data_IF_541899290330
#
_entry.id   IF_541899290330
#
_cell.length_a   1.000
_cell.length_b   1.000
_cell.length_c   1.000
_cell.angle_alpha   90.00
_cell.angle_beta   90.00
_cell.angle_gamma   90.00
#
_symmetry.space_group_name_H-M   'P 1'
#
loop_
_entity.id
_entity.type
_entity.pdbx_description
1 polymer ?
#
# COMPACT_ATOMS: atom_id res chain seq x y z
N UNK A 1 9.23 -15.95 -13.77
CA UNK A 1 7.70 -15.03 -13.93
C UNK A 1 6.54 -15.46 -13.15
N UNK A 2 6.27 -16.84 -12.88
CA UNK A 2 4.76 -17.23 -12.70
C UNK A 2 4.18 -17.63 -11.38
N UNK A 3 4.84 -16.85 -10.67
CA UNK A 3 4.37 -17.09 -9.22
C UNK A 3 3.60 -16.39 -8.77
N UNK A 4 3.56 -15.24 -8.80
CA UNK A 4 2.46 -13.94 -8.37
C UNK A 4 0.97 -13.91 -9.08
N UNK A 5 0.37 -15.14 -9.66
CA UNK A 5 -0.80 -15.25 -10.12
C UNK A 5 -1.58 -16.32 -9.73
N UNK A 6 -0.83 -17.52 -8.87
CA UNK A 6 -1.14 -17.87 -7.74
C UNK A 6 -1.48 -17.60 -6.47
N UNK A 7 -0.68 -16.43 -5.99
CA UNK A 7 -0.80 -16.01 -4.72
C UNK A 7 -1.81 -15.24 -4.13
N UNK A 8 -2.32 -14.30 -5.55
CA UNK A 8 -3.33 -13.48 -5.15
C UNK A 8 -4.84 -13.64 -6.60
N UNK A 9 -5.33 -14.19 -5.75
CA UNK A 9 -6.82 -14.96 -6.65
C UNK A 9 -7.13 -13.51 -6.83
N UNK A 10 -7.77 -14.25 -8.71
CA UNK A 10 -8.68 -12.91 -9.26
C UNK A 10 -9.47 -11.95 -8.70
N UNK A 11 -10.25 -12.55 -7.79
CA UNK A 11 -10.92 -11.83 -6.96
C UNK A 11 -10.91 -10.72 -6.15
N UNK A 12 -9.45 -10.88 -5.64
CA UNK A 12 -8.43 -9.90 -4.40
C UNK A 12 -8.16 -9.18 -4.99
N UNK A 13 -7.82 -8.98 -6.12
CA UNK A 13 -7.52 -7.96 -7.39
C UNK A 13 -8.41 -7.13 -7.79
N UNK A 14 -9.98 -7.60 -8.63
CA UNK A 14 -11.00 -6.85 -8.74
C UNK A 14 -11.36 -6.41 -7.44
N UNK A 15 -11.19 -7.22 -6.61
CA UNK A 15 -11.72 -6.50 -5.42
C UNK A 15 -11.19 -5.05 -4.65
N UNK A 16 -10.02 -5.01 -4.90
CA UNK A 16 -8.60 -3.96 -4.62
C UNK A 16 -9.61 -2.58 -5.92
N UNK A 17 -9.25 -2.89 -7.20
CA UNK A 17 -9.87 -1.87 -8.24
C UNK A 17 -11.15 -1.02 -7.53
N UNK A 18 -12.28 -2.20 -7.04
CA UNK A 18 -13.56 -1.59 -7.13
C UNK A 18 -13.53 -1.03 -5.55
N UNK A 19 -12.33 -1.72 -4.56
CA UNK A 19 -12.83 -0.74 -3.37
C UNK A 19 -12.31 0.37 -3.52
N UNK A 20 -10.96 0.58 -4.17
CA UNK A 20 -9.91 1.79 -4.84
C UNK A 20 -11.33 2.88 -5.45
N UNK A 21 -11.82 2.64 -6.37
CA UNK A 21 -12.55 3.46 -7.57
C UNK A 21 -13.66 3.61 -6.64
N UNK A 22 -14.51 2.88 -5.72
CA UNK A 22 -15.57 3.57 -4.74
C UNK A 22 -14.78 4.31 -3.98
N UNK A 23 -13.99 4.29 -3.30
CA UNK A 23 -13.60 5.51 -1.95
C UNK A 23 -12.67 6.48 -3.38
N UNK A 24 -12.35 6.35 -4.52
CA UNK A 24 -12.26 7.42 -5.21
C UNK A 24 -13.48 7.99 -5.54
N UNK A 25 -14.48 7.50 -6.21
CA UNK A 25 -15.78 8.02 -6.59
C UNK A 25 -16.44 8.80 -5.14
N UNK A 26 -16.45 8.10 -3.74
CA UNK A 26 -16.87 8.50 -2.86
C UNK A 26 -16.40 10.00 -2.52
N UNK A 27 -14.94 9.97 -2.59
CA UNK A 27 -14.34 11.38 -2.11
C UNK A 27 -14.47 12.53 -3.35
N UNK A 28 -14.97 12.17 -5.09
CA UNK A 28 -14.88 12.78 -5.59
C UNK A 28 -16.83 13.67 -5.26
N UNK A 29 -18.05 12.82 -5.04
CA UNK A 29 -18.93 12.90 -5.09
C UNK A 29 -19.06 14.37 -3.57
N UNK A 30 -18.24 14.57 -3.02
CA UNK A 30 -18.66 15.65 -1.85
C UNK A 30 -16.94 16.68 -2.31
N UNK A 31 -16.60 16.71 -3.56
CA UNK A 31 -15.58 17.74 -3.76
C UNK A 31 -16.75 18.91 -4.15
N UNK A 32 -16.46 20.21 -3.79
CA UNK A 32 -17.21 21.42 -3.86
C UNK A 32 -16.45 21.40 -5.56
N UNK A 33 -16.90 21.08 -6.38
CA UNK A 33 -16.20 21.21 -7.73
C UNK A 33 -16.20 22.65 -8.58
N UNK A 34 -17.05 23.12 -7.86
CA UNK A 34 -17.49 24.58 -8.44
C UNK A 34 -16.05 25.75 -8.11
N UNK A 35 -15.54 25.48 -6.81
CA UNK A 35 -15.04 26.33 -5.73
C UNK A 35 -13.87 26.22 -6.83
N UNK A 36 -13.57 24.57 -6.99
CA UNK A 36 -12.01 24.44 -7.84
C UNK A 36 -11.82 24.71 -9.08
N UNK A 37 -13.00 24.75 -10.07
CA UNK A 37 -12.77 25.71 -11.32
C UNK A 37 -13.24 26.82 -10.94
N UNK A 38 -13.74 27.90 -10.25
CA UNK A 38 -13.38 29.14 -10.36
C UNK A 38 -11.76 29.59 -9.98
N UNK A 39 -11.51 28.84 -9.18
CA UNK A 39 -9.87 29.40 -8.72
C UNK A 39 -9.04 28.43 -9.37
N UNK A 40 -7.67 29.37 -10.11
CA UNK A 40 -6.79 28.60 -11.15
C UNK A 40 -5.71 28.28 -10.41
N UNK A 41 -5.00 29.03 -9.63
CA UNK A 41 -4.04 28.87 -8.80
C UNK A 41 -4.61 27.68 -8.10
N UNK A 42 -5.73 27.09 -7.24
CA UNK A 42 -5.86 26.14 -6.98
C UNK A 42 -5.32 24.52 -7.95
N UNK A 43 -6.06 24.80 -8.94
CA UNK A 43 -6.23 23.96 -9.92
C UNK A 43 -4.28 23.87 -10.53
N UNK A 44 -3.45 24.62 -10.65
CA UNK A 44 -1.98 24.42 -10.65
C UNK A 44 -1.44 23.89 -9.78
N UNK A 45 -2.09 24.10 -8.77
CA UNK A 45 -1.28 23.44 -7.69
C UNK A 45 -1.58 22.30 -7.21
N UNK A 46 -3.03 21.90 -7.34
CA UNK A 46 -3.07 20.35 -7.71
C UNK A 46 -2.50 19.89 -8.47
N UNK A 47 -2.40 20.22 -9.82
CA UNK A 47 -2.06 19.49 -10.55
C UNK A 47 -0.45 18.91 -10.32
N UNK A 48 0.03 20.09 -10.01
CA UNK A 48 1.57 19.97 -10.14
C UNK A 48 1.90 19.01 -8.81
N UNK A 49 1.55 19.41 -7.70
CA UNK A 49 1.71 18.50 -6.65
C UNK A 49 1.45 17.10 -7.52
N UNK A 50 0.59 16.85 -8.09
CA UNK A 50 -0.24 15.27 -8.17
C UNK A 50 1.02 14.69 -9.55
N UNK A 51 1.75 15.53 -10.34
CA UNK A 51 2.54 15.19 -11.05
C UNK A 51 3.76 14.99 -10.31
N UNK A 52 4.07 16.16 -9.46
CA UNK A 52 5.26 16.33 -8.54
C UNK A 52 5.97 15.15 -8.11
N UNK A 53 4.66 14.22 -7.08
CA UNK A 53 4.21 13.00 -6.32
C UNK A 53 4.79 11.43 -7.40
N UNK A 54 3.86 11.69 -8.70
CA UNK A 54 3.90 10.63 -10.07
C UNK A 54 5.60 10.58 -10.47
N UNK A 55 6.15 12.07 -10.22
CA UNK A 55 7.41 11.83 -10.65
C UNK A 55 8.58 11.40 -9.96
N UNK A 56 8.11 11.76 -8.30
CA UNK A 56 8.63 10.87 -7.41
C UNK A 56 8.44 9.77 -7.34
N UNK A 57 7.40 9.20 -7.38
CA UNK A 57 6.98 7.12 -7.50
C UNK A 57 7.93 7.05 -8.24
N UNK A 58 8.08 7.45 -9.47
CA UNK A 58 8.70 7.12 -10.58
C UNK A 58 10.45 7.08 -10.38
N UNK A 59 10.85 8.18 -10.17
CA UNK A 59 12.22 8.53 -9.48
C UNK A 59 12.41 7.26 -7.85
N UNK A 60 11.14 6.65 -7.39
CA UNK A 60 11.35 5.98 -5.97
C UNK A 60 12.15 4.59 -6.37
N UNK A 61 12.22 4.43 -7.70
CA UNK A 61 13.10 3.00 -7.84
C UNK A 61 14.70 3.30 -8.03
N UNK A 62 14.94 4.42 -7.71
CA UNK A 62 16.59 4.36 -8.23
C UNK A 62 17.79 5.19 -7.56
N UNK A 63 16.67 6.74 -6.17
CA UNK A 63 17.42 6.94 -5.25
C UNK A 63 16.86 6.79 -3.92
N UNK A 64 16.09 6.51 -3.23
CA UNK A 64 15.38 6.18 -2.21
C UNK A 64 14.92 4.57 -2.39
N UNK A 65 15.42 3.71 -1.62
CA UNK A 65 14.39 2.43 -1.69
C UNK A 65 14.16 1.92 -0.32
N UNK A 66 12.36 2.78 -0.49
CA UNK A 66 11.91 2.23 0.69
C UNK A 66 10.99 2.48 0.84
N UNK A 67 9.65 2.41 1.50
CA UNK A 67 8.22 2.67 1.55
C UNK A 67 7.88 4.08 1.99
N UNK A 68 8.50 4.48 2.57
CA UNK A 68 8.90 6.11 3.08
C UNK A 68 8.98 7.37 2.10
N UNK A 69 9.32 6.96 0.49
CA UNK A 69 8.84 7.95 -0.23
C UNK A 69 7.84 7.93 -0.86
N UNK A 70 6.86 6.66 -1.02
CA UNK A 70 5.75 6.37 -1.72
C UNK A 70 4.60 7.43 -0.42
N UNK A 71 4.87 6.94 1.27
CA UNK A 71 3.87 7.59 1.81
C UNK A 71 4.29 9.16 2.32
N UNK A 72 5.46 9.52 1.60
CA UNK A 72 5.92 10.60 2.20
C UNK A 72 5.70 11.93 1.02
N UNK A 73 4.93 11.01 -0.48
CA UNK A 73 4.80 11.63 -1.18
C UNK A 73 3.03 12.06 -1.14
N UNK A 74 2.10 11.09 -0.47
CA UNK A 74 1.06 10.91 -0.27
C UNK A 74 0.33 11.81 0.60
N UNK A 75 1.32 11.68 2.07
CA UNK A 75 1.24 12.72 2.89
C UNK A 75 1.43 14.14 2.33
N UNK A 76 2.28 14.44 2.04
CA UNK A 76 2.62 15.89 1.30
C UNK A 76 1.08 16.13 0.64
N UNK A 77 1.27 15.37 -0.26
CA UNK A 77 -0.54 15.66 -1.12
C UNK A 77 -1.55 15.93 -0.45
N UNK A 78 -1.44 15.57 0.02
CA UNK A 78 -2.96 15.49 1.13
C UNK A 78 -2.78 16.93 2.23
N UNK A 79 -2.09 17.30 2.55
CA UNK A 79 -1.28 18.59 2.67
C UNK A 79 -1.77 19.79 2.14
N UNK A 80 -1.10 19.58 1.23
CA UNK A 80 -1.06 20.94 0.26
C UNK A 80 -2.44 20.98 -0.94
N UNK A 81 -3.41 20.06 -0.48
CA UNK A 81 -4.24 19.77 -1.87
C UNK A 81 -5.72 19.56 -0.57
N UNK A 82 -5.59 18.86 0.44
CA UNK A 82 -6.37 18.07 1.09
C UNK A 82 -6.62 16.74 0.82
N UNK A 83 -7.23 16.17 1.82
CA UNK A 83 -7.76 15.05 1.87
C UNK A 83 -8.75 14.26 0.45
N UNK A 84 -9.71 14.99 0.35
CA UNK A 84 -10.38 14.90 -0.60
C UNK A 84 -9.96 14.94 -2.22
N UNK A 85 -9.36 16.07 -2.04
CA UNK A 85 -8.38 16.41 -3.58
C UNK A 85 -7.24 15.41 -3.98
N UNK A 86 -6.69 15.28 -2.63
CA UNK A 86 -5.41 14.17 -2.88
C UNK A 86 -6.12 12.97 -3.12
N UNK A 87 -6.70 12.38 -2.79
CA UNK A 87 -7.81 11.06 -2.83
C UNK A 87 -7.94 10.72 -4.33
N UNK A 88 -8.30 12.24 -5.24
CA UNK A 88 -8.24 12.20 -6.74
C UNK A 88 -6.94 12.18 -7.78
N UNK A 89 -6.31 13.13 -6.91
CA UNK A 89 -4.74 13.18 -7.07
C UNK A 89 -3.67 12.06 -7.44
N UNK A 90 -4.32 10.81 -6.31
CA UNK A 90 -3.66 9.69 -6.03
C UNK A 90 -3.31 8.83 -7.21
N UNK A 91 -4.52 9.09 -8.40
CA UNK A 91 -5.21 8.19 -9.74
C UNK A 91 -3.24 8.59 -10.38
N UNK A 92 -2.78 10.11 -10.57
CA UNK A 92 -1.67 9.92 -11.14
C UNK A 92 -0.93 9.32 -10.88
N UNK A 93 -0.03 9.17 -9.68
CA UNK A 93 0.84 8.52 -9.36
C UNK A 93 0.57 6.78 -9.47
N UNK A 94 -0.48 6.18 -9.23
CA UNK A 94 -0.83 4.77 -9.19
C UNK A 94 -0.83 4.81 -11.16
N UNK A 95 -1.58 5.38 -11.68
CA UNK A 95 -1.86 5.30 -12.95
C UNK A 95 -0.36 5.81 -13.92
N UNK A 96 0.03 6.36 -13.38
CA UNK A 96 1.70 6.71 -13.87
C UNK A 96 2.78 5.80 -13.80
N UNK A 97 2.96 5.27 -12.74
CA UNK A 97 3.60 4.14 -12.41
C UNK A 97 3.27 2.92 -13.54
N UNK A 98 1.99 2.67 -13.20
CA UNK A 98 1.38 0.79 -14.25
C UNK A 98 1.26 1.39 -15.74
N UNK A 99 1.41 3.18 -16.21
CA UNK A 99 1.68 2.75 -17.45
C UNK A 99 3.24 2.97 -18.06
N UNK A 100 4.57 3.30 -16.76
CA UNK A 100 5.73 3.36 -16.95
C UNK A 100 6.18 2.21 -17.17
N UNK A 101 5.04 1.12 -16.27
CA UNK A 101 5.48 -0.35 -16.75
C UNK A 101 6.87 -0.79 -15.17
N UNK A 102 6.53 0.74 -14.31
CA UNK A 102 7.52 -0.22 -12.96
C UNK A 102 6.75 -0.85 -12.08
N UNK A 103 5.57 -0.58 -12.24
CA UNK A 103 4.52 -1.67 -11.45
C UNK A 103 3.45 -2.22 -12.36
N UNK A 104 3.18 -3.95 -11.89
CA UNK A 104 2.02 -4.61 -12.82
C UNK A 104 0.96 -3.75 -12.73
N UNK A 105 0.65 -3.56 -13.84
CA UNK A 105 -1.14 -3.22 -14.27
C UNK A 105 -2.21 -3.25 -12.95
N UNK A 106 -1.86 -4.92 -12.81
CA UNK A 106 -2.89 -5.74 -12.08
C UNK A 106 -2.89 -5.51 -10.98
N UNK A 107 -1.75 -5.25 -10.02
CA UNK A 107 -1.57 -4.62 -8.77
C UNK A 107 -2.43 -3.44 -8.30
N UNK A 108 -2.32 -2.36 -9.34
CA UNK A 108 -1.95 -0.93 -9.42
C UNK A 108 -3.15 -0.66 -8.41
N UNK A 109 -4.54 -1.56 -7.89
CA UNK A 109 -5.53 -0.91 -7.20
C UNK A 109 -5.14 -1.39 -5.98
N UNK A 110 -4.04 -2.46 -5.55
CA UNK A 110 -4.03 -2.84 -4.04
C UNK A 110 -3.32 -1.43 -3.75
N UNK A 111 -2.06 -1.79 -5.04
CA UNK A 111 -1.14 -0.51 -4.47
C UNK A 111 -1.46 1.40 -4.27
N UNK A 112 -2.61 1.51 -4.81
CA UNK A 112 -3.65 2.76 -4.94
C UNK A 112 -4.22 2.39 -3.29
N UNK A 113 -4.82 1.32 -2.60
CA UNK A 113 -5.29 1.12 -1.76
C UNK A 113 -4.23 1.52 -0.09
N UNK A 114 -3.53 0.42 -0.13
CA UNK A 114 -2.35 0.47 0.61
C UNK A 114 -1.35 1.78 0.51
N UNK A 115 -0.76 2.72 -0.86
CA UNK A 115 0.47 2.93 -0.50
C UNK A 115 -0.48 4.88 -1.17
N UNK A 116 -1.71 5.07 -1.24
CA UNK A 116 -2.60 6.00 -1.38
C UNK A 116 -3.47 6.31 -0.49
N UNK A 117 -4.19 5.33 -0.45
CA UNK A 117 -5.79 5.90 0.42
C UNK A 117 -5.42 5.39 2.08
N UNK A 118 -4.48 4.62 2.30
CA UNK A 118 -4.27 4.61 3.76
C UNK A 118 -3.53 5.54 4.35
N UNK A 119 -2.33 6.00 3.99
CA UNK A 119 -1.40 7.52 3.77
C UNK A 119 -2.57 8.65 3.97
N UNK A 120 -3.29 9.20 2.85
CA UNK A 120 -4.60 9.80 2.90
C UNK A 120 -5.07 9.97 3.92
N UNK A 121 -5.70 8.57 4.45
CA UNK A 121 -6.58 9.05 5.89
C UNK A 121 -6.04 8.94 7.10
N UNK A 122 -5.01 8.10 7.21
CA UNK A 122 -3.90 8.32 8.69
C UNK A 122 -3.51 10.00 8.78
N UNK A 123 -2.92 10.71 7.45
CA UNK A 123 -2.83 11.66 7.70
C UNK A 123 -4.12 12.87 7.85
N UNK A 124 -5.34 12.45 7.52
CA UNK A 124 -6.83 13.61 7.65
C UNK A 124 -7.20 12.93 9.22
N UNK A 125 -6.72 11.76 9.53
CA UNK A 125 -7.15 11.23 10.93
C UNK A 125 -6.32 12.20 12.12
N UNK A 126 -4.96 12.01 11.90
CA UNK A 126 -3.92 12.39 12.43
C UNK A 126 -4.29 13.99 12.74
N UNK A 127 -4.82 15.00 11.07
CA UNK A 127 -5.25 16.49 11.42
C UNK A 127 -5.79 16.34 11.87
N UNK A 128 -7.37 16.08 11.99
CA UNK A 128 -8.35 15.77 12.70
C UNK A 128 -7.93 16.23 14.25
N UNK A 129 -6.93 15.32 14.64
CA UNK A 129 -6.70 15.02 16.42
C UNK A 129 -5.60 16.29 16.47
N UNK A 130 -4.83 16.68 15.98
CA UNK A 130 -3.87 17.46 15.94
C UNK A 130 -4.22 18.84 16.01
N UNK A 131 -5.39 19.38 15.60
CA UNK A 131 -6.39 20.70 15.29
C UNK A 131 -6.58 21.32 16.95
N UNK A 132 -6.72 20.00 17.88
CA UNK A 132 -7.15 20.64 18.96
C UNK A 132 -5.56 20.47 20.07
N UNK A 133 -4.30 20.00 19.29
CA UNK A 133 -3.57 19.74 20.56
C UNK A 133 -2.11 20.90 19.83
N UNK A 134 -1.91 21.07 19.12
CA UNK A 134 -0.34 21.19 18.56
C UNK A 134 0.40 22.34 17.22
N UNK A 135 1.22 23.14 17.85
CA UNK A 135 1.34 24.65 17.21
C UNK A 135 2.02 24.32 15.54
N UNK A 136 1.41 24.95 14.78
CA UNK A 136 2.02 25.29 13.59
C UNK A 136 3.68 24.98 12.50
N UNK A 137 4.28 23.55 12.80
CA UNK A 137 5.15 23.46 12.09
C UNK A 137 4.74 22.38 10.79
N UNK A 138 4.78 22.51 9.55
CA UNK A 138 4.54 21.18 8.63
C UNK A 138 5.54 19.92 8.96
N UNK A 139 6.54 20.37 9.23
CA UNK A 139 7.39 19.38 9.99
C UNK A 139 7.06 18.29 10.87
N UNK A 140 6.71 18.44 11.89
CA UNK A 140 6.35 17.86 13.32
C UNK A 140 4.72 16.98 12.32
N UNK A 141 4.27 17.59 11.54
CA UNK A 141 3.01 17.14 11.14
C UNK A 141 3.53 16.23 10.27
N UNK A 142 4.66 15.90 9.72
CA UNK A 142 4.71 15.09 8.36
C UNK A 142 5.68 13.64 9.02
N UNK A 143 6.20 14.27 9.70
CA UNK A 143 6.98 13.11 10.89
C UNK A 143 6.04 12.24 11.68
N UNK A 144 5.14 12.80 12.38
CA UNK A 144 4.01 11.91 12.77
C UNK A 144 3.14 11.09 11.86
N UNK A 145 2.73 11.57 10.73
CA UNK A 145 1.99 10.21 10.04
C UNK A 145 2.94 9.51 9.17
N UNK A 146 4.54 10.17 8.53
CA UNK A 146 5.03 9.13 8.47
C UNK A 146 5.46 7.63 9.52
N UNK A 147 5.67 8.21 10.41
CA UNK A 147 5.79 7.05 11.73
C UNK A 147 4.68 6.54 11.73
N UNK A 148 2.80 6.85 12.01
CA UNK A 148 1.99 6.31 11.64
C UNK A 148 1.79 5.21 10.53
N UNK A 149 2.03 5.91 9.60
CA UNK A 149 1.70 5.08 7.87
C UNK A 149 2.28 4.39 7.95
N UNK A 150 4.12 4.27 8.29
CA UNK A 150 4.92 3.18 8.31
C UNK A 150 4.64 1.93 9.65
N UNK A 151 4.04 1.76 10.32
CA UNK A 151 3.37 1.34 11.70
C UNK A 151 1.80 0.66 11.23
N UNK A 152 1.56 1.57 10.24
CA UNK A 152 -0.11 0.66 9.59
C UNK A 152 0.55 0.02 8.66
N UNK A 153 1.50 0.09 7.27
CA UNK A 153 2.41 -0.43 6.53
C UNK A 153 3.03 -1.91 7.06
N UNK A 154 3.45 -1.54 8.31
CA UNK A 154 4.09 -2.85 8.78
C UNK A 154 3.03 -3.84 9.17
N UNK A 155 2.06 -3.37 10.21
CA UNK A 155 1.24 -4.30 10.35
C UNK A 155 1.05 -4.87 9.60
N UNK A 156 -0.03 -4.37 8.54
CA UNK A 156 -0.59 -4.71 7.11
C UNK A 156 0.27 -6.12 6.06
N UNK A 157 1.80 -5.70 6.36
CA UNK A 157 2.53 -6.54 5.41
C UNK A 157 2.33 -7.40 6.51
N UNK A 158 2.17 -7.29 8.04
CA UNK A 158 2.55 -9.14 8.72
C UNK A 158 1.11 -9.84 8.90
N UNK A 159 0.11 -8.76 8.71
CA UNK A 159 -1.06 -9.91 8.32
C UNK A 159 -1.40 -10.29 7.19
N UNK A 160 -0.63 -9.69 6.24
CA UNK A 160 -0.24 -10.63 4.75
C UNK A 160 0.56 -11.78 4.67
N UNK A 161 1.88 -11.53 5.77
CA UNK A 161 2.67 -12.87 5.83
C UNK A 161 1.86 -13.89 6.99
N UNK A 162 0.90 -13.74 7.68
CA UNK A 162 0.65 -14.04 8.80
C UNK A 162 -0.75 -15.46 7.98
N UNK A 163 -1.35 -14.46 6.63
CA UNK A 163 -2.03 -15.23 6.22
C UNK A 163 -1.15 -16.92 5.41
N UNK A 164 -0.21 -16.47 4.76
CA UNK A 164 0.89 -17.33 4.02
C UNK A 164 0.92 -18.45 5.15
N UNK A 165 1.62 -18.26 6.17
CA UNK A 165 2.20 -18.47 7.30
C UNK A 165 1.16 -19.49 7.75
N UNK A 166 -0.56 -19.42 7.95
CA UNK A 166 -1.43 -20.02 8.44
C UNK A 166 -1.97 -21.41 7.50
N UNK A 167 -1.47 -20.85 5.91
CA UNK A 167 -1.78 -21.78 4.85
C UNK A 167 -0.64 -23.05 4.95
N UNK A 168 0.48 -22.34 5.02
CA UNK A 168 2.07 -22.86 5.13
C UNK A 168 1.91 -24.50 6.15
N UNK A 169 1.29 -23.42 7.15
CA UNK A 169 1.20 -24.39 8.55
C UNK A 169 0.06 -25.42 8.60
N UNK A 170 -0.91 -25.53 7.42
CA UNK A 170 -1.80 -26.50 6.83
C UNK A 170 -1.34 -27.24 5.75
N UNK A 171 -0.56 -26.80 5.17
CA UNK A 171 -0.16 -27.57 4.46
C UNK A 171 1.07 -28.61 5.35
N UNK A 172 2.10 -28.05 6.06
CA UNK A 172 2.92 -28.84 6.88
C UNK A 172 2.14 -30.18 7.48
N UNK A 173 0.46 -29.57 8.37
CA UNK A 173 0.40 -30.44 9.15
C UNK A 173 -0.01 -31.45 7.71
N UNK A 174 -0.90 -31.09 6.76
CA UNK A 174 -1.56 -32.28 6.05
C UNK A 174 -0.63 -33.07 5.49
N UNK A 175 0.71 -32.73 5.13
CA UNK A 175 1.74 -33.23 5.05
C UNK A 175 2.35 -34.39 6.33
N UNK A 176 2.17 -33.95 7.34
CA UNK A 176 2.94 -34.87 8.71
C UNK A 176 1.32 -35.46 8.87
N UNK A 177 0.29 -35.56 8.84
CA UNK A 177 -0.65 -36.26 8.93
C UNK A 177 -0.65 -37.53 7.58
N UNK A 178 -0.43 -37.01 6.60
CA UNK A 178 -0.61 -38.23 5.29
C UNK A 178 0.90 -39.03 5.43
N UNK A 179 2.19 -38.62 6.84
CA UNK A 179 2.77 -39.35 6.34
C UNK A 179 2.70 -40.81 6.73
N UNK A 180 3.30 -41.74 6.04
CA UNK A 180 3.15 -42.71 5.96
C UNK A 180 3.66 -43.58 7.07
N UNK A 181 2.72 -44.46 8.30
CA UNK A 181 3.46 -44.69 9.27
C UNK A 181 4.60 -45.88 9.07
N UNK A 182 4.83 -46.43 7.82
CA UNK A 182 5.85 -47.12 7.58
C UNK A 182 7.45 -46.75 7.20
N UNK A 183 7.31 -45.46 7.56
CA UNK A 183 8.24 -44.57 8.12
C UNK A 183 8.79 -44.31 9.50
N UNK A 184 8.31 -45.03 10.32
CA UNK A 184 8.10 -45.58 11.80
C UNK A 184 8.40 -46.90 12.25
N UNK A 185 8.55 -47.56 11.12
CA UNK A 185 8.52 -48.97 11.09
C UNK A 185 10.03 -49.04 10.49
N UNK A 186 10.07 -48.19 9.76
CA UNK A 186 12.39 -48.65 9.25
C UNK A 186 12.73 -49.00 10.52
N UNK A 187 13.53 -50.01 10.52
CA UNK A 187 14.38 -50.85 11.57
C UNK A 187 15.61 -49.55 11.69
N UNK A 188 16.51 -48.86 12.74
CA UNK A 188 17.14 -47.99 11.89
C UNK A 188 18.42 -48.51 12.02
N UNK A 189 18.91 -48.89 10.73
CA UNK A 189 19.80 -49.31 10.12
C UNK A 189 21.20 -48.42 10.86
N UNK A 190 21.37 -48.91 11.96
CA UNK A 190 22.79 -48.09 12.57
C UNK A 190 24.03 -50.12 12.50
N UNK A 191 24.48 -49.95 11.65
CA UNK A 191 25.94 -50.52 11.64
C UNK A 191 26.28 -50.85 10.19
N UNK A 192 27.17 -49.83 9.65
CA UNK A 192 27.98 -50.77 8.35
C UNK A 192 29.26 -49.60 8.19
N UNK A 193 30.20 -48.78 9.40
CA UNK A 193 31.11 -48.44 9.04
C UNK A 193 32.24 -48.27 10.48
N UNK A 194 32.71 -49.78 10.44
CA UNK A 194 33.81 -50.08 11.58
C UNK A 194 34.91 -51.47 10.66
N UNK A 195 35.45 -50.41 9.76
CA UNK A 195 36.96 -51.40 9.67
C UNK A 195 37.66 -50.22 8.99
#
# INVERSE_FOLDING_TARGET
>A
MAAWQELLPIPWLLAGFVAYGALVGWAWSGLEHWRLRCDVQKLHVFFASAVAVMALWLAGGSVLPGPGAHLLGMTALTLLVGWRQAMVGSLFPVFGTAFAGVEPWQTAGLSGLLLAVVPIGVTHWVWRLTRRMLPHSVVGYLAICTVLGSIVAAAMGRLALLQESLLNAGAVAAVAALRPKWLMTLPRQRRYYSR
#
